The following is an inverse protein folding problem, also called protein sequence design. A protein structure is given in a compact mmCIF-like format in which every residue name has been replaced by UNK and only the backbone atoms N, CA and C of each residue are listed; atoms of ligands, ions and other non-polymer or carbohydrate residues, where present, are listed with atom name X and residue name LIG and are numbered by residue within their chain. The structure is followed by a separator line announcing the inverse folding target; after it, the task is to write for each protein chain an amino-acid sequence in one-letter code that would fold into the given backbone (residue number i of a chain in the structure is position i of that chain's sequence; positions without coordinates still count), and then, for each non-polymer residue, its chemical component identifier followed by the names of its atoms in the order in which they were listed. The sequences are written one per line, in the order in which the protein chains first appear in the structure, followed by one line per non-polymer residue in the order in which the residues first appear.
data_IF_810911874087
#
_entry.id   IF_810911874087
#
_cell.length_a   1.000
_cell.length_b   1.000
_cell.length_c   1.000
_cell.angle_alpha   90.00
_cell.angle_beta   90.00
_cell.angle_gamma   90.00
#
_symmetry.space_group_name_H-M   'P 1'
#
loop_
_entity.id
_entity.type
_entity.pdbx_description
1 polymer ?
#
# COMPACT_ATOMS: atom_id res chain seq x y z
N UNK A 1 -49.38 64.47 11.48
CA UNK A 1 -48.28 65.06 11.44
C UNK A 1 -47.01 63.88 11.56
N UNK A 2 -46.60 63.85 10.28
CA UNK A 2 -45.01 63.28 9.89
C UNK A 2 -45.74 61.41 11.12
N UNK A 3 -45.24 60.35 10.67
CA UNK A 3 -44.30 59.54 9.33
C UNK A 3 -43.45 59.12 10.21
N UNK A 4 -43.33 57.63 10.40
CA UNK A 4 -42.18 56.25 10.74
C UNK A 4 -41.12 56.16 9.58
N UNK A 5 -39.86 56.43 9.68
CA UNK A 5 -39.30 55.76 8.73
C UNK A 5 -38.98 54.24 9.35
N UNK A 6 -39.06 53.48 7.92
CA UNK A 6 -37.36 52.50 8.21
C UNK A 6 -37.64 51.76 6.97
N UNK A 7 -36.67 51.78 6.59
CA UNK A 7 -35.29 51.05 5.01
C UNK A 7 -35.64 49.80 5.09
N UNK A 8 -36.06 49.21 3.66
CA UNK A 8 -35.70 47.99 3.43
C UNK A 8 -35.17 47.91 1.65
N UNK A 9 -33.87 46.84 2.16
CA UNK A 9 -32.59 47.21 1.20
C UNK A 9 -32.73 46.51 0.12
N UNK A 10 -32.20 47.46 -0.75
CA UNK A 10 -32.13 46.89 -2.33
C UNK A 10 -30.64 46.12 -2.57
N UNK A 11 -30.90 44.10 -3.18
CA UNK A 11 -29.80 43.85 -4.38
C UNK A 11 -30.14 42.88 -4.68
N UNK A 12 -30.56 43.09 -6.11
CA UNK A 12 -29.79 42.37 -7.13
C UNK A 12 -29.88 40.69 -7.15
N UNK A 13 -30.85 40.48 -8.13
CA UNK A 13 -31.06 39.69 -9.04
C UNK A 13 -29.74 39.77 -10.23
N UNK A 14 -29.06 38.42 -9.84
CA UNK A 14 -27.92 37.82 -11.00
C UNK A 14 -28.53 37.26 -11.94
N UNK A 15 -28.58 37.95 -13.17
CA UNK A 15 -29.17 36.98 -14.18
C UNK A 15 -28.28 35.97 -14.42
N UNK A 16 -29.16 35.13 -14.76
CA UNK A 16 -28.33 33.44 -14.62
C UNK A 16 -28.19 33.04 -16.26
N UNK A 17 -28.42 34.00 -17.20
CA UNK A 17 -28.51 33.93 -18.48
C UNK A 17 -27.16 34.01 -19.48
N UNK A 18 -26.21 35.42 -18.59
CA UNK A 18 -24.77 34.42 -19.34
C UNK A 18 -23.68 33.41 -18.80
N UNK A 19 -23.78 32.95 -17.30
CA UNK A 19 -23.74 31.68 -17.16
C UNK A 19 -23.70 30.77 -18.48
N UNK A 20 -25.30 30.62 -18.61
CA UNK A 20 -25.96 29.22 -19.58
C UNK A 20 -25.20 29.31 -21.08
N UNK A 21 -24.90 30.61 -21.69
CA UNK A 21 -24.28 31.03 -22.29
C UNK A 21 -22.91 30.23 -23.12
N UNK A 22 -22.24 30.32 -21.30
CA UNK A 22 -21.08 29.35 -21.58
C UNK A 22 -20.46 28.12 -21.28
N UNK A 23 -21.52 27.36 -21.60
CA UNK A 23 -21.64 26.43 -20.91
C UNK A 23 -21.89 25.20 -22.77
N UNK A 24 -22.70 25.89 -23.33
CA UNK A 24 -22.95 25.74 -24.99
C UNK A 24 -21.95 26.26 -25.61
N UNK A 25 -21.06 27.09 -25.57
CA UNK A 25 -19.44 27.73 -26.37
C UNK A 25 -18.35 26.78 -26.26
N UNK A 26 -18.64 26.09 -25.83
CA UNK A 26 -16.95 25.25 -25.05
C UNK A 26 -16.81 24.57 -26.31
N UNK A 27 -15.82 24.77 -26.71
CA UNK A 27 -15.48 23.75 -28.12
C UNK A 27 -15.14 22.22 -27.38
N UNK A 28 -15.63 21.23 -27.61
CA UNK A 28 -15.44 20.09 -27.16
C UNK A 28 -14.16 19.11 -26.85
N UNK A 29 -13.58 19.22 -25.48
CA UNK A 29 -12.58 18.76 -25.21
C UNK A 29 -12.76 17.60 -25.66
N UNK A 30 -11.96 17.09 -26.85
CA UNK A 30 -11.56 15.29 -26.94
C UNK A 30 -10.69 14.49 -26.72
N UNK A 31 -10.43 13.83 -25.21
CA UNK A 31 -9.28 13.21 -24.87
C UNK A 31 -8.94 12.43 -26.19
N UNK A 32 -7.85 12.42 -26.75
CA UNK A 32 -7.08 11.70 -28.09
C UNK A 32 -6.72 10.14 -27.57
N UNK A 33 -7.22 9.76 -26.41
CA UNK A 33 -7.17 8.57 -25.89
C UNK A 33 -8.39 8.04 -24.39
N UNK A 34 -9.11 7.43 -24.54
CA UNK A 34 -9.97 6.96 -23.57
C UNK A 34 -9.20 7.48 -22.20
N UNK A 35 -10.18 7.92 -21.33
CA UNK A 35 -9.79 7.70 -19.76
C UNK A 35 -9.54 6.44 -19.28
N UNK A 36 -9.59 5.54 -19.49
CA UNK A 36 -9.32 4.08 -19.08
C UNK A 36 -7.84 3.92 -19.48
N UNK A 37 -7.42 4.55 -20.48
CA UNK A 37 -6.18 4.23 -21.41
C UNK A 37 -5.33 5.23 -20.46
N UNK A 38 -6.02 6.25 -20.66
CA UNK A 38 -4.84 7.32 -19.14
C UNK A 38 -4.62 6.44 -18.17
N UNK A 39 -5.48 5.81 -17.47
CA UNK A 39 -5.60 5.31 -16.23
C UNK A 39 -4.72 4.01 -16.58
N UNK A 40 -4.80 3.17 -17.07
CA UNK A 40 -3.44 2.07 -17.34
C UNK A 40 -2.68 2.67 -17.40
N UNK A 41 -1.72 3.54 -18.39
CA UNK A 41 -0.63 4.14 -17.96
C UNK A 41 0.02 4.54 -16.94
N UNK A 42 -0.76 5.30 -16.46
CA UNK A 42 -0.67 6.30 -14.82
C UNK A 42 0.35 5.01 -14.13
N UNK A 43 -0.98 3.79 -13.84
CA UNK A 43 -0.81 2.55 -12.67
C UNK A 43 0.29 1.70 -13.71
N UNK A 44 0.35 1.47 -14.84
CA UNK A 44 1.74 0.68 -14.99
C UNK A 44 3.44 1.81 -14.75
N UNK A 45 3.07 3.01 -14.93
CA UNK A 45 4.36 4.03 -14.89
C UNK A 45 4.73 3.67 -12.99
N UNK A 46 3.58 3.87 -12.48
CA UNK A 46 3.72 4.03 -10.75
C UNK A 46 4.11 2.34 -10.60
N UNK A 47 3.70 1.81 -10.98
CA UNK A 47 3.92 0.05 -10.73
C UNK A 47 5.68 0.05 -11.18
N UNK A 48 5.64 0.55 -12.11
CA UNK A 48 7.39 0.25 -12.64
C UNK A 48 8.36 1.26 -11.67
N UNK A 49 7.97 2.06 -11.30
CA UNK A 49 8.64 3.22 -10.26
C UNK A 49 8.78 2.31 -9.25
N UNK A 50 7.77 1.91 -8.66
CA UNK A 50 7.65 1.15 -7.45
C UNK A 50 8.28 -0.15 -7.32
N UNK A 51 8.33 -0.82 -8.40
CA UNK A 51 9.11 -2.16 -8.41
C UNK A 51 10.63 -2.09 -8.57
N UNK A 52 10.81 -0.70 -9.26
CA UNK A 52 12.69 -0.38 -9.55
C UNK A 52 13.12 -0.20 -8.03
N UNK A 53 12.23 0.85 -7.02
CA UNK A 53 12.50 1.31 -5.47
C UNK A 53 12.30 -0.04 -4.92
N UNK A 54 11.23 -1.12 -5.18
CA UNK A 54 11.44 -2.47 -4.56
C UNK A 54 12.93 -3.32 -4.44
N UNK A 55 13.21 -3.47 -5.83
CA UNK A 55 14.44 -3.87 -6.25
C UNK A 55 15.76 -3.45 -5.83
N UNK A 56 15.77 -2.23 -5.65
CA UNK A 56 17.40 -1.40 -4.91
C UNK A 56 16.99 -0.66 -3.83
N UNK A 57 16.13 -1.45 -3.53
CA UNK A 57 15.45 -0.89 -1.81
C UNK A 57 16.34 -1.55 -0.71
N UNK A 58 17.20 -0.88 0.22
CA UNK A 58 17.45 -1.98 1.16
C UNK A 58 16.55 -2.37 2.46
N UNK A 59 15.18 -1.54 2.56
CA UNK A 59 14.51 -1.73 3.85
C UNK A 59 13.50 -2.85 3.56
N UNK A 60 13.05 -3.82 4.23
CA UNK A 60 12.23 -5.26 3.94
C UNK A 60 13.11 -5.88 2.92
N UNK A 61 13.88 -6.60 2.84
CA UNK A 61 14.78 -7.30 1.96
C UNK A 61 14.21 -8.83 2.26
N UNK A 62 13.91 -9.35 3.54
CA UNK A 62 13.18 -10.70 3.82
C UNK A 62 11.79 -10.47 2.85
N UNK A 63 10.87 -9.56 2.71
CA UNK A 63 9.61 -9.20 2.45
C UNK A 63 10.07 -9.43 0.62
N UNK A 64 11.04 -8.77 0.10
CA UNK A 64 11.00 -8.72 -1.06
C UNK A 64 11.46 -10.38 -1.88
N UNK A 65 12.56 -10.81 -0.95
CA UNK A 65 12.82 -12.59 -1.33
C UNK A 65 11.84 -13.12 -1.04
N UNK A 66 10.16 -13.04 -0.32
CA UNK A 66 9.07 -13.82 -0.50
C UNK A 66 8.15 -12.97 -1.50
N UNK A 67 8.55 -11.91 -1.41
CA UNK A 67 7.29 -11.29 -2.91
C UNK A 67 8.30 -10.28 -3.55
N UNK A 68 8.69 -10.21 -4.81
CA UNK A 68 9.71 -9.95 -5.28
C UNK A 68 9.01 -8.92 -6.33
N UNK A 69 7.96 -8.99 -6.71
CA UNK A 69 6.95 -8.77 -7.50
C UNK A 69 5.88 -7.60 -6.73
N UNK A 70 5.79 -6.38 -6.98
CA UNK A 70 4.88 -5.46 -6.51
C UNK A 70 4.00 -5.90 -7.11
N UNK A 71 2.69 -5.59 -6.73
CA UNK A 71 1.37 -5.41 -7.43
C UNK A 71 0.34 -4.78 -6.46
N UNK A 72 -1.00 -4.48 -7.39
CA UNK A 72 -2.10 -4.08 -6.42
C UNK A 72 -3.02 -5.01 -6.24
N UNK A 73 -2.13 -6.30 -6.00
CA UNK A 73 -2.99 -7.46 -5.48
C UNK A 73 -2.61 -7.99 -3.80
N UNK A 74 -3.44 -7.89 -2.89
CA UNK A 74 -3.22 -8.32 -1.18
C UNK A 74 -2.60 -9.63 -1.69
N UNK A 75 -1.22 -9.97 -1.24
CA UNK A 75 0.17 -11.27 -1.58
C UNK A 75 -0.58 -11.82 -0.16
N UNK A 76 -0.74 -11.38 0.84
CA UNK A 76 -0.92 -11.61 2.54
C UNK A 76 -2.60 -11.17 2.60
N UNK A 77 -3.29 -12.36 3.22
CA UNK A 77 -4.48 -11.82 3.84
C UNK A 77 -5.02 -12.22 5.48
N UNK A 78 -3.86 -12.91 5.84
CA UNK A 78 -3.80 -13.29 6.96
C UNK A 78 -2.64 -12.76 8.31
N UNK A 79 -3.21 -12.31 9.27
CA UNK A 79 -2.28 -11.67 10.41
C UNK A 79 -0.88 -12.19 10.22
N UNK A 80 -1.02 -13.75 10.58
CA UNK A 80 -0.06 -15.12 10.88
C UNK A 80 1.05 -14.57 9.78
N UNK A 81 0.35 -14.99 8.49
CA UNK A 81 1.32 -14.73 7.59
C UNK A 81 2.45 -13.48 7.31
N UNK A 82 1.21 -12.12 7.47
CA UNK A 82 1.90 -11.24 7.30
C UNK A 82 3.18 -10.71 8.37
N UNK A 83 3.02 -11.06 9.57
CA UNK A 83 3.48 -10.84 10.70
C UNK A 83 5.18 -12.00 10.08
N UNK A 84 4.94 -12.88 9.79
CA UNK A 84 5.80 -14.02 9.13
C UNK A 84 6.82 -13.21 7.87
N UNK A 85 5.92 -12.85 7.11
CA UNK A 85 6.70 -11.80 6.10
C UNK A 85 7.22 -10.71 6.11
N UNK A 86 6.79 -10.24 7.11
CA UNK A 86 7.34 -8.59 7.30
C UNK A 86 8.46 -9.02 8.66
N UNK A 87 8.43 -10.18 8.50
CA UNK A 87 9.92 -10.44 10.31
C UNK A 87 9.36 -9.94 11.58
N UNK A 88 7.88 -9.61 11.69
CA UNK A 88 7.34 -8.98 12.88
C UNK A 88 6.83 -10.33 13.37
N UNK A 89 6.84 -10.26 14.66
CA UNK A 89 5.71 -11.10 15.88
C UNK A 89 7.27 -11.70 16.78
N UNK A 90 6.98 -12.78 17.27
CA UNK A 90 7.28 -13.64 18.42
C UNK A 90 9.14 -14.13 17.62
N UNK A 91 9.32 -13.34 16.42
CA UNK A 91 10.92 -13.83 15.86
C UNK A 91 12.07 -13.36 16.83
N UNK A 92 12.99 -14.12 17.73
CA UNK A 92 14.08 -13.41 18.24
C UNK A 92 14.62 -12.67 17.93
N UNK A 93 15.24 -12.42 16.25
CA UNK A 93 15.49 -10.83 15.60
C UNK A 93 14.86 -9.85 15.49
N UNK A 94 13.43 -10.17 15.89
CA UNK A 94 12.33 -8.91 15.73
C UNK A 94 12.40 -8.27 17.24
N UNK A 95 12.13 -9.47 18.33
CA UNK A 95 12.26 -8.80 19.86
C UNK A 95 13.45 -8.51 20.16
N UNK A 96 14.76 -9.03 20.04
CA UNK A 96 15.76 -8.45 19.73
C UNK A 96 15.99 -6.81 18.99
N UNK A 97 16.00 -6.41 18.16
CA UNK A 97 15.59 -5.28 17.03
C UNK A 97 14.65 -4.13 18.34
N UNK A 98 14.25 -4.26 18.77
CA UNK A 98 13.00 -3.74 19.35
C UNK A 98 13.66 -3.96 21.43
N UNK A 99 14.87 -4.35 21.75
CA UNK A 99 15.09 -4.46 22.65
C UNK A 99 14.88 -5.21 24.02
N UNK A 100 13.33 -5.80 23.24
CA UNK A 100 12.69 -6.92 24.09
C UNK A 100 13.12 -8.49 24.23
N UNK A 101 14.22 -8.39 23.97
CA UNK A 101 14.98 -9.84 24.37
C UNK A 101 16.89 -9.28 24.11
N UNK A 102 17.70 -10.18 24.88
CA UNK A 102 18.66 -9.99 24.96
C UNK A 102 19.62 -10.42 23.52
N UNK A 103 18.98 -11.65 23.16
CA UNK A 103 19.80 -11.74 21.91
C UNK A 103 18.99 -11.78 20.90
N UNK A 104 19.38 -12.15 19.76
CA UNK A 104 18.52 -12.70 18.45
C UNK A 104 18.57 -14.02 18.00
N UNK A 105 19.00 -15.10 18.92
CA UNK A 105 19.36 -15.88 18.71
C UNK A 105 17.71 -17.31 18.67
N UNK A 106 17.68 -18.11 17.89
CA UNK A 106 16.72 -19.32 18.42
C UNK A 106 17.10 -20.52 19.48
N UNK A 107 16.77 -21.02 19.63
CA UNK A 107 16.74 -22.03 20.92
C UNK A 107 17.72 -22.99 20.23
N UNK A 108 17.68 -23.19 18.84
CA UNK A 108 18.79 -24.10 18.39
C UNK A 108 20.20 -23.38 17.91
N UNK A 109 20.61 -21.90 18.32
CA UNK A 109 21.71 -21.16 18.46
C UNK A 109 21.79 -20.20 17.35
N UNK A 110 20.98 -20.46 15.81
CA UNK A 110 21.32 -19.23 14.86
C UNK A 110 20.53 -18.28 15.29
N UNK A 111 20.69 -17.37 13.90
CA UNK A 111 19.90 -16.46 14.33
C UNK A 111 18.10 -16.78 13.77
N UNK A 112 17.57 -16.31 14.91
CA UNK A 112 16.11 -16.49 15.07
C UNK A 112 15.03 -15.45 13.97
N UNK A 113 15.49 -15.77 13.01
CA UNK A 113 14.14 -14.82 11.71
C UNK A 113 13.99 -15.76 10.96
N UNK A 114 12.33 -15.34 10.22
CA UNK A 114 11.33 -16.07 9.57
C UNK A 114 12.39 -16.64 8.38
N UNK A 115 13.07 -16.96 7.67
CA UNK A 115 14.18 -17.29 6.93
C UNK A 115 14.88 -18.56 7.37
N UNK A 116 15.55 -18.09 9.11
CA UNK A 116 15.77 -19.74 9.60
C UNK A 116 14.76 -20.03 10.13
N UNK A 117 13.80 -19.50 10.41
CA UNK A 117 12.32 -20.49 11.13
C UNK A 117 11.50 -21.49 9.57
N UNK A 118 12.09 -21.01 8.31
CA UNK A 118 11.11 -21.62 7.02
C UNK A 118 11.87 -22.58 6.45
N UNK A 119 13.75 -22.32 6.50
CA UNK A 119 14.07 -23.32 5.58
C UNK A 119 15.51 -24.27 6.51
N UNK A 120 15.79 -23.88 7.66
CA UNK A 120 16.82 -24.42 8.26
C UNK A 120 16.61 -25.24 9.54
N UNK A 121 15.52 -24.74 10.12
CA UNK A 121 15.13 -24.66 11.84
C UNK A 121 14.17 -26.51 11.79
N UNK A 122 14.73 -27.16 12.80
CA UNK A 122 13.74 -27.95 12.94
C UNK A 122 12.81 -27.47 13.77
N UNK A 123 12.70 -26.76 14.16
CA UNK A 123 11.59 -26.33 15.12
C UNK A 123 10.36 -25.41 14.29
N UNK A 124 8.99 -26.08 14.92
CA UNK A 124 8.02 -25.22 14.52
C UNK A 124 8.23 -23.55 14.14
N UNK A 125 8.01 -22.66 13.05
CA UNK A 125 7.69 -21.50 12.91
C UNK A 125 6.95 -20.94 13.74
N UNK A 126 7.46 -19.93 14.76
CA UNK A 126 6.26 -19.16 15.46
C UNK A 126 4.72 -18.73 14.21
N UNK A 127 4.10 -18.75 14.45
CA UNK A 127 2.72 -17.97 14.24
C UNK A 127 2.22 -18.18 12.20
N UNK A 128 2.85 -19.22 12.00
CA UNK A 128 2.64 -20.07 10.24
C UNK A 128 1.61 -21.02 10.27
N UNK A 129 0.16 -20.83 9.79
CA UNK A 129 -0.44 -21.71 8.88
C UNK A 129 0.53 -23.21 8.26
N UNK A 130 0.02 -23.94 8.12
CA UNK A 130 0.17 -25.22 6.97
C UNK A 130 0.27 -24.51 5.32
N UNK A 131 -0.65 -23.65 5.27
CA UNK A 131 -0.83 -23.31 3.46
C UNK A 131 0.21 -22.60 3.05
N UNK A 132 0.66 -21.44 4.20
CA UNK A 132 2.14 -20.38 3.81
C UNK A 132 3.81 -21.52 3.52
N UNK A 133 3.78 -22.67 4.22
CA UNK A 133 4.64 -23.82 4.06
C UNK A 133 5.05 -24.23 1.85
N UNK A 134 4.02 -23.41 1.54
CA UNK A 134 3.87 -23.75 -0.29
C UNK A 134 4.68 -22.61 -1.00
N UNK A 135 4.28 -21.45 -0.31
CA UNK A 135 5.07 -20.02 -0.70
C UNK A 135 6.42 -20.58 -1.25
N UNK A 136 7.02 -20.42 0.51
CA UNK A 136 8.09 -20.50 0.05
C UNK A 136 8.59 -21.92 -0.23
N UNK A 137 8.92 -22.72 -0.09
CA UNK A 137 9.19 -23.79 -0.73
C UNK A 137 8.76 -23.78 -2.04
N UNK A 138 7.48 -23.65 -2.64
CA UNK A 138 7.12 -23.35 -4.09
C UNK A 138 7.94 -22.52 -5.24
N UNK A 139 8.83 -21.57 -4.32
CA UNK A 139 9.77 -20.33 -5.21
C UNK A 139 11.00 -21.03 -6.02
N UNK A 140 11.35 -22.42 -5.31
CA UNK A 140 12.36 -22.93 -5.98
C UNK A 140 12.43 -23.67 -7.34
N UNK A 141 11.88 -22.92 -8.66
CA UNK A 141 11.68 -23.76 -9.92
C UNK A 141 11.94 -22.34 -10.65
#
# INVERSE_FOLDING_TARGET
MQTTQTTTSILTTVPTHPAKQAITKGDPFFLPKSLSYLKSEIRSAALSIWQDNWDNGETGRTTHDIVPRVSNKPVVRNREELMFVTGHGLFPSYLHRFSLQTHDKCSCGEKGDPMHYSTKCGLPSPGISKQFKWVIHGSSM
#
